data_IF_346734690451
#
_entry.id   IF_346734690451
#
_cell.length_a   1.000
_cell.length_b   1.000
_cell.length_c   1.000
_cell.angle_alpha   90.00
_cell.angle_beta   90.00
_cell.angle_gamma   90.00
#
_symmetry.space_group_name_H-M   'P 1'
#
loop_
_entity.id
_entity.type
_entity.pdbx_description
1 polymer ?
#
# COMPACT_ATOMS: atom_id res chain seq x y z
N UNK A 1 5.37 3.73 7.33
CA UNK A 1 5.02 2.20 7.96
C UNK A 1 5.62 2.18 8.96
N UNK A 2 4.46 0.84 9.75
CA UNK A 2 5.73 0.17 10.74
C UNK A 2 6.82 -0.46 10.29
N UNK A 3 6.41 -1.54 9.44
CA UNK A 3 7.56 -2.61 8.51
C UNK A 3 8.58 -2.01 8.07
N UNK A 4 8.35 -0.48 7.73
CA UNK A 4 9.01 -0.21 7.00
C UNK A 4 10.37 0.89 8.19
N UNK A 5 9.57 1.60 9.05
CA UNK A 5 10.34 1.75 10.31
C UNK A 5 11.13 0.88 10.71
N UNK A 6 10.95 -0.01 11.06
CA UNK A 6 11.90 -1.30 11.30
C UNK A 6 12.98 -1.36 10.94
N UNK A 7 13.02 -1.81 9.17
CA UNK A 7 13.91 -2.02 8.83
C UNK A 7 14.58 -0.61 8.17
N UNK A 8 14.06 0.72 8.64
CA UNK A 8 15.01 1.71 8.48
C UNK A 8 16.33 1.63 9.49
N UNK A 9 15.51 1.69 10.91
CA UNK A 9 15.94 1.79 12.02
C UNK A 9 17.46 0.34 12.15
N UNK A 10 17.12 -1.17 11.47
CA UNK A 10 17.68 -1.79 11.50
C UNK A 10 19.00 -1.46 10.12
N UNK A 11 18.86 -0.88 9.06
CA UNK A 11 19.88 -0.46 8.01
C UNK A 11 20.61 0.63 8.83
N UNK A 12 19.95 1.85 9.58
CA UNK A 12 20.79 2.17 10.13
C UNK A 12 21.64 2.09 11.37
N UNK A 13 21.18 1.34 12.25
CA UNK A 13 21.82 0.55 13.32
C UNK A 13 23.56 -0.23 13.29
N UNK A 14 22.67 -1.01 11.40
CA UNK A 14 24.14 -1.86 11.47
C UNK A 14 24.96 -1.57 9.72
N UNK A 15 24.53 -0.21 9.26
CA UNK A 15 25.07 0.15 7.82
C UNK A 15 24.94 -0.79 6.92
N UNK A 16 24.22 -1.47 6.85
CA UNK A 16 23.30 -2.74 5.85
C UNK A 16 22.29 -2.43 5.46
N UNK A 17 22.35 -2.83 4.07
CA UNK A 17 21.22 -2.86 3.51
C UNK A 17 20.05 -3.41 3.58
N UNK A 18 18.70 -3.31 3.00
CA UNK A 18 17.65 -4.22 3.88
C UNK A 18 17.82 -5.51 3.13
N UNK A 19 17.69 -6.41 4.46
CA UNK A 19 18.23 -7.25 4.04
C UNK A 19 17.28 -8.62 3.79
N UNK A 20 15.66 -7.75 3.17
CA UNK A 20 14.64 -8.42 2.73
C UNK A 20 14.78 -8.34 0.87
N UNK A 21 15.55 -7.70 0.96
CA UNK A 21 15.96 -6.90 -0.28
C UNK A 21 17.08 -7.55 -1.17
N UNK A 22 18.44 -7.78 0.02
CA UNK A 22 19.89 -8.46 -0.49
C UNK A 22 19.28 -10.17 -0.77
N UNK A 23 18.47 -10.69 0.18
CA UNK A 23 17.89 -11.70 0.50
C UNK A 23 16.66 -12.20 -0.61
N UNK A 24 16.47 -11.18 -1.43
CA UNK A 24 15.01 -11.79 -2.16
C UNK A 24 14.68 -12.70 -2.91
N UNK A 25 15.91 -13.06 -3.92
CA UNK A 25 15.50 -14.43 -4.26
C UNK A 25 15.32 -15.93 -3.39
N UNK A 26 16.28 -15.71 -2.00
CA UNK A 26 15.95 -16.81 -1.17
C UNK A 26 14.12 -16.90 -0.56
N UNK A 27 14.25 -15.58 -0.44
CA UNK A 27 12.19 -15.43 -0.30
C UNK A 27 11.40 -16.02 -1.20
N UNK A 28 12.29 -15.55 -2.56
CA UNK A 28 10.94 -15.96 -3.55
C UNK A 28 11.35 -17.48 -3.73
N UNK A 29 12.10 -18.39 -3.49
CA UNK A 29 12.59 -19.67 -3.58
C UNK A 29 11.60 -20.26 -2.83
N UNK A 30 11.25 -19.92 -1.20
CA UNK A 30 10.40 -20.21 0.01
C UNK A 30 9.08 -19.82 -1.13
N UNK A 31 8.37 -18.82 -1.54
CA UNK A 31 7.15 -18.32 -2.02
C UNK A 31 6.51 -19.18 -3.49
N UNK A 32 7.75 -19.61 -4.17
CA UNK A 32 7.48 -20.69 -4.61
C UNK A 32 7.19 -22.30 -4.53
N UNK A 33 7.56 -22.56 -3.77
CA UNK A 33 7.64 -23.67 -3.11
C UNK A 33 6.41 -24.01 -2.69
N UNK A 34 6.03 -22.96 -1.75
CA UNK A 34 4.01 -23.00 -1.12
C UNK A 34 3.34 -22.29 -1.99
N UNK A 35 3.39 -21.70 -2.91
CA UNK A 35 2.46 -21.03 -3.53
C UNK A 35 1.80 -19.60 -3.35
N UNK A 36 3.11 -19.51 -2.58
CA UNK A 36 2.91 -17.62 -1.96
C UNK A 36 3.01 -16.74 -2.55
N UNK A 37 1.60 -15.86 -2.77
CA UNK A 37 1.36 -14.53 -3.42
C UNK A 37 2.81 -13.57 -2.26
N UNK A 38 3.24 -12.46 -3.25
CA UNK A 38 4.04 -12.01 -2.28
C UNK A 38 3.73 -10.41 -2.38
N UNK A 39 3.28 -9.86 -1.32
CA UNK A 39 2.54 -8.58 -1.30
C UNK A 39 3.47 -7.63 -0.91
N UNK A 40 4.44 -6.74 -2.02
CA UNK A 40 5.16 -5.82 -1.85
C UNK A 40 4.92 -4.53 -1.06
N UNK A 41 5.58 -4.37 0.00
CA UNK A 41 4.74 -3.35 1.34
C UNK A 41 5.56 -2.21 0.56
N UNK A 42 4.52 -0.91 1.27
CA UNK A 42 5.13 0.59 1.15
C UNK A 42 5.67 0.97 1.98
N UNK A 43 6.86 0.82 2.37
CA UNK A 43 7.46 1.61 3.66
C UNK A 43 7.42 2.95 3.41
N UNK A 44 7.74 3.55 2.37
CA UNK A 44 7.70 4.68 1.98
C UNK A 44 6.52 5.33 1.46
N UNK A 45 5.37 4.92 2.08
CA UNK A 45 3.73 5.39 1.88
C UNK A 45 3.57 7.15 2.81
N UNK A 46 3.06 7.77 1.94
CA UNK A 46 2.56 8.94 2.53
C UNK A 46 1.54 8.88 3.80
N UNK A 47 2.49 9.24 5.18
CA UNK A 47 1.40 9.64 6.56
C UNK A 47 0.77 10.79 6.37
N UNK A 48 0.82 11.59 5.33
CA UNK A 48 0.13 12.74 5.86
C UNK A 48 -0.31 13.49 4.12
N UNK A 49 -1.21 14.08 3.58
CA UNK A 49 -1.69 14.98 2.54
C UNK A 49 -0.55 15.32 1.88
N UNK A 50 0.27 16.49 2.67
CA UNK A 50 1.77 16.85 2.11
C UNK A 50 2.63 16.35 1.55
N UNK A 51 2.98 14.97 2.16
CA UNK A 51 3.90 14.02 1.61
C UNK A 51 3.39 13.00 0.81
N UNK A 52 2.45 13.24 0.07
CA UNK A 52 1.93 12.35 -0.69
C UNK A 52 2.07 12.81 -2.68
N UNK A 53 3.13 11.80 -3.00
CA UNK A 53 3.62 11.96 -4.13
C UNK A 53 4.85 12.65 -4.19
N UNK A 54 5.60 12.54 -2.89
CA UNK A 54 7.12 12.70 -2.46
C UNK A 54 7.94 11.72 -3.42
N UNK A 55 9.56 12.27 -3.06
CA UNK A 55 10.50 11.54 -4.04
C UNK A 55 10.44 9.98 -3.10
N UNK A 56 10.60 10.08 -1.97
CA UNK A 56 10.96 8.75 -1.14
C UNK A 56 9.79 7.31 -1.73
N UNK A 57 8.74 8.13 -2.01
CA UNK A 57 7.52 7.13 -2.36
C UNK A 57 8.08 6.71 -3.70
N UNK A 58 8.00 7.68 -4.51
CA UNK A 58 8.49 7.22 -6.36
C UNK A 58 9.37 6.19 -6.13
N UNK A 59 10.43 6.93 -5.66
CA UNK A 59 11.21 5.59 -5.38
C UNK A 59 11.50 4.33 -5.08
N UNK A 60 10.41 3.54 -4.02
CA UNK A 60 10.31 2.65 -3.49
C UNK A 60 9.45 2.08 -4.79
N UNK A 61 8.17 3.19 -5.35
CA UNK A 61 7.50 2.03 -6.32
C UNK A 61 8.59 1.37 -7.39
N UNK A 62 9.36 2.61 -8.00
CA UNK A 62 10.10 2.18 -8.99
C UNK A 62 10.65 0.84 -8.25
N UNK A 63 11.31 0.53 -7.22
CA UNK A 63 12.72 -0.45 -6.72
C UNK A 63 11.15 -1.04 -6.89
N UNK A 64 9.92 -1.20 -6.27
CA UNK A 64 8.88 -2.64 -6.44
C UNK A 64 8.78 -2.85 -7.60
N UNK A 65 8.50 -2.46 -8.61
CA UNK A 65 8.29 -2.88 -10.05
C UNK A 65 9.49 -3.93 -10.81
N UNK A 66 10.77 -3.05 -10.22
CA UNK A 66 11.99 -4.18 -10.09
C UNK A 66 12.14 -5.55 -9.38
N UNK A 67 11.24 -5.33 -8.72
CA UNK A 67 11.29 -6.78 -7.87
C UNK A 67 10.22 -7.26 -8.18
N UNK A 68 9.06 -7.09 -8.58
CA UNK A 68 7.74 -7.42 -9.61
C UNK A 68 8.23 -8.55 -10.45
N UNK A 69 8.82 -7.67 -11.39
CA UNK A 69 9.84 -8.24 -12.44
C UNK A 69 10.54 -9.53 -11.94
N UNK A 70 11.33 -9.77 -10.96
CA UNK A 70 12.43 -10.54 -10.74
C UNK A 70 11.36 -11.64 -9.67
N UNK A 71 10.52 -11.28 -9.26
CA UNK A 71 9.37 -12.39 -8.68
C UNK A 71 8.75 -13.19 -10.11
N UNK A 72 8.24 -12.35 -11.21
CA UNK A 72 7.71 -13.46 -12.17
C UNK A 72 8.90 -13.97 -12.96
N UNK A 73 10.16 -13.92 -12.73
CA UNK A 73 10.95 -14.75 -13.25
C UNK A 73 11.28 -16.11 -12.69
N UNK A 74 10.56 -15.86 -11.38
CA UNK A 74 10.48 -17.35 -10.32
C UNK A 74 9.23 -17.84 -10.43
N UNK A 75 8.11 -17.39 -11.69
CA UNK A 75 6.97 -17.86 -11.36
C UNK A 75 5.91 -17.74 -9.81
N UNK A 76 6.48 -16.40 -9.08
CA UNK A 76 6.06 -16.42 -8.26
C UNK A 76 4.96 -15.26 -8.18
N UNK A 77 3.68 -15.29 -7.78
CA UNK A 77 2.56 -14.11 -7.69
C UNK A 77 2.99 -13.13 -7.05
N UNK A 78 2.78 -11.73 -7.50
CA UNK A 78 3.26 -10.23 -6.95
C UNK A 78 1.53 -9.69 -6.56
N UNK A 79 1.33 -9.20 -5.50
CA UNK A 79 0.85 -7.37 -5.18
C UNK A 79 1.42 -6.37 -4.99
N UNK A 80 1.13 -5.23 -5.31
CA UNK A 80 1.91 -4.01 -4.60
C UNK A 80 1.24 -3.59 -3.95
N UNK A 81 1.46 -2.69 -3.05
CA UNK A 81 1.36 -1.97 -1.71
C UNK A 81 1.33 -0.32 -2.27
N UNK A 82 0.23 0.24 -2.20
CA UNK A 82 0.15 1.67 -2.23
C UNK A 82 -0.33 2.78 -1.34
N UNK A 83 -0.39 3.95 -1.57
CA UNK A 83 -0.85 4.94 -0.61
C UNK A 83 -1.32 4.90 0.47
N UNK A 84 -1.12 5.83 1.64
CA UNK A 84 -1.89 6.26 2.79
C UNK A 84 -2.76 7.23 2.71
N UNK A 85 -1.63 8.16 2.84
CA UNK A 85 -2.92 9.77 2.31
C UNK A 85 -2.85 10.43 1.35
N UNK A 86 -3.63 10.87 0.49
CA UNK A 86 -3.37 11.73 -0.41
C UNK A 86 -4.66 12.26 -1.22
N UNK A 87 -4.17 13.49 -1.96
CA UNK A 87 -5.37 14.21 -2.09
C UNK A 87 -5.94 13.90 -3.13
N UNK A 88 -7.46 14.08 -3.22
CA UNK A 88 -8.09 13.35 -4.96
C UNK A 88 -7.95 13.63 -5.92
N UNK A 89 -7.22 14.70 -6.30
CA UNK A 89 -6.79 15.01 -7.39
C UNK A 89 -4.99 14.08 -8.27
N UNK A 90 -4.54 13.70 -6.82
CA UNK A 90 -3.50 12.98 -7.20
C UNK A 90 -3.74 11.60 -7.45
N UNK A 91 -4.83 11.18 -6.87
CA UNK A 91 -4.80 9.57 -6.56
C UNK A 91 -4.88 9.02 -8.17
N UNK A 92 -5.65 10.10 -9.41
CA UNK A 92 -5.32 9.05 -10.88
C UNK A 92 -4.26 8.79 -11.12
N UNK A 93 -3.81 9.60 -10.52
CA UNK A 93 -1.94 10.06 -11.29
C UNK A 93 -0.97 8.48 -11.35
N UNK A 94 -1.67 8.58 -9.71
CA UNK A 94 -0.60 7.62 -8.69
C UNK A 94 -0.67 5.81 -8.99
N UNK A 95 -2.02 5.57 -9.09
CA UNK A 95 -2.86 4.93 -10.12
C UNK A 95 -2.13 4.32 -11.07
N UNK A 96 -2.28 5.12 -12.32
CA UNK A 96 -1.19 4.86 -13.21
C UNK A 96 -0.02 4.88 -13.51
N UNK A 97 0.47 5.55 -12.43
CA UNK A 97 2.46 5.80 -12.07
C UNK A 97 2.26 4.03 -11.68
N UNK A 98 1.97 3.51 -10.92
CA UNK A 98 1.93 2.07 -10.53
C UNK A 98 2.08 1.12 -11.80
N UNK A 99 0.53 1.21 -12.45
CA UNK A 99 0.35 0.40 -13.79
C UNK A 99 1.46 0.30 -14.34
N UNK A 100 1.92 1.32 -14.78
CA UNK A 100 3.43 1.78 -15.58
C UNK A 100 4.35 1.43 -15.34
N UNK A 101 4.79 1.43 -13.96
CA UNK A 101 6.10 0.79 -13.34
C UNK A 101 5.91 -0.49 -12.55
N UNK A 102 4.90 -1.08 -12.50
CA UNK A 102 4.70 -2.38 -11.64
C UNK A 102 3.88 -2.97 -12.70
N UNK A 103 3.78 -2.82 -14.41
CA UNK A 103 3.40 -3.78 -15.65
C UNK A 103 2.51 -4.22 -15.13
N UNK A 104 1.36 -3.85 -14.55
CA UNK A 104 -0.22 -3.93 -14.80
C UNK A 104 -0.27 -4.95 -13.20
N UNK A 105 0.93 -5.08 -12.12
CA UNK A 105 0.33 -6.13 -11.21
C UNK A 105 -0.34 -5.17 -10.63
N UNK A 106 -1.43 -5.99 -9.87
CA UNK A 106 -2.55 -5.94 -9.00
C UNK A 106 -2.27 -4.89 -7.65
N UNK A 107 -2.92 -3.58 -8.09
CA UNK A 107 -2.53 -2.58 -6.58
C UNK A 107 -3.22 -2.57 -5.80
N UNK A 108 -2.43 -2.81 -4.66
CA UNK A 108 -3.46 -2.45 -3.27
C UNK A 108 -3.52 -1.52 -2.53
N UNK A 109 -4.11 -0.68 -2.33
CA UNK A 109 -4.05 0.75 -1.80
C UNK A 109 -4.57 0.41 -0.09
N UNK A 110 -4.19 1.97 1.30
CA UNK A 110 -4.97 1.99 1.99
C UNK A 110 -5.40 2.92 1.81
N UNK A 111 -6.79 2.74 1.73
CA UNK A 111 -8.12 3.97 1.59
C UNK A 111 -8.02 4.40 0.18
N UNK A 112 -7.10 5.49 -0.02
CA UNK A 112 -6.14 6.23 0.77
C UNK A 112 -7.26 7.54 1.23
N UNK A 113 -7.15 8.17 2.08
CA UNK A 113 -7.45 8.77 3.03
C UNK A 113 -7.32 10.56 2.28
N UNK A 114 -7.90 10.81 2.21
CA UNK A 114 -8.14 12.24 1.27
C UNK A 114 -7.71 13.79 1.93
N UNK A 115 -8.36 13.57 3.14
CA UNK A 115 -7.93 14.67 3.86
C UNK A 115 -7.43 14.32 5.47
N UNK A 116 -6.72 14.54 6.46
CA UNK A 116 -6.07 14.54 7.54
C UNK A 116 -7.11 14.90 8.80
N UNK A 117 -8.14 15.81 8.64
CA UNK A 117 -8.54 16.50 9.60
C UNK A 117 -9.71 16.33 10.08
N UNK A 118 -9.74 14.61 9.73
CA UNK A 118 -11.35 13.73 11.00
C UNK A 118 -10.48 13.00 11.19
N UNK A 119 -10.10 12.82 12.47
CA UNK A 119 -9.37 11.59 12.84
C UNK A 119 -10.73 10.94 14.01
N UNK A 120 -11.35 9.98 13.66
CA UNK A 120 -12.58 9.20 14.08
C UNK A 120 -13.28 9.26 13.07
N UNK A 121 -13.12 9.56 11.71
CA UNK A 121 -14.32 9.58 10.63
C UNK A 121 -13.08 9.03 9.70
N UNK A 122 -11.90 8.32 9.72
CA UNK A 122 -10.80 7.94 8.71
C UNK A 122 -11.47 6.82 7.54
N UNK A 123 -12.39 6.17 8.06
CA UNK A 123 -12.98 5.09 6.99
C UNK A 123 -14.22 5.25 6.13
N UNK A 124 -14.15 6.75 6.52
CA UNK A 124 -15.42 8.11 5.54
C UNK A 124 -14.23 8.60 4.63
N UNK A 125 -13.45 8.98 5.12
CA UNK A 125 -12.42 9.71 3.91
C UNK A 125 -11.54 8.93 3.73
N UNK A 126 -11.17 7.91 3.96
CA UNK A 126 -10.17 6.65 3.31
C UNK A 126 -11.54 6.04 1.76
N UNK A 127 -13.02 5.71 2.46
CA UNK A 127 -13.95 5.45 1.48
C UNK A 127 -14.08 6.11 0.09
N UNK A 128 -13.84 7.32 0.32
CA UNK A 128 -14.30 8.67 -0.82
C UNK A 128 -12.53 8.12 -1.47
N UNK A 129 -11.24 8.35 -1.00
CA UNK A 129 -10.34 8.04 -2.02
C UNK A 129 -10.33 6.64 -2.51
N UNK A 130 -10.42 5.32 -1.57
CA UNK A 130 -10.51 4.15 -2.21
C UNK A 130 -11.47 3.53 -3.41
N UNK A 131 -12.93 4.38 -3.04
CA UNK A 131 -13.70 4.22 -4.42
C UNK A 131 -13.03 5.02 -5.74
N UNK A 132 -12.38 5.98 -5.76
CA UNK A 132 -11.89 6.85 -7.19
C UNK A 132 -10.31 6.10 -7.08
N UNK A 133 -10.04 5.14 -6.26
CA UNK A 133 -8.66 4.57 -6.54
C UNK A 133 -8.65 2.97 -7.28
N UNK A 134 -10.13 2.60 -6.87
CA UNK A 134 -10.40 1.46 -7.54
C UNK A 134 -11.23 1.45 -9.00
N UNK A 135 -11.94 2.87 -9.28
CA UNK A 135 -12.49 3.61 -10.45
C UNK A 135 -11.58 3.54 -11.29
N UNK A 136 -10.32 3.66 -10.93
CA UNK A 136 -9.02 3.97 -11.65
C UNK A 136 -8.12 2.75 -11.81
N UNK A 137 -8.30 1.78 -11.11
CA UNK A 137 -7.85 0.34 -11.63
C UNK A 137 -7.50 -0.32 -10.56
N UNK A 138 -7.19 0.44 -8.78
CA UNK A 138 -7.14 -0.22 -7.62
C UNK A 138 -7.73 -1.82 -8.23
N UNK A 139 -6.83 -3.17 -7.42
CA UNK A 139 -7.09 -4.10 -7.37
C UNK A 139 -7.71 -4.67 -5.74
N UNK A 140 -7.73 -4.39 -5.04
CA UNK A 140 -7.45 -4.62 -3.56
C UNK A 140 -8.05 -2.87 -2.74
N UNK A 141 -8.53 -2.92 -2.10
CA UNK A 141 -8.78 -1.66 -0.83
C UNK A 141 -8.29 -2.51 0.09
N UNK A 142 -7.26 -1.74 1.39
CA UNK A 142 -7.25 -1.93 2.94
C UNK A 142 -8.37 -1.27 3.29
N UNK A 143 -9.00 -1.66 4.32
CA UNK A 143 -10.13 -1.10 5.32
C UNK A 143 -9.46 -0.03 5.81
N UNK A 144 -9.91 0.92 6.35
CA UNK A 144 -9.80 1.87 7.09
C UNK A 144 -10.94 2.04 8.00
N UNK A 145 -10.45 2.05 9.67
CA UNK A 145 -11.41 2.03 10.69
C UNK A 145 -11.41 3.08 11.27
N UNK A 146 -13.17 3.98 12.38
CA UNK A 146 -13.17 4.87 12.68
C UNK A 146 -11.99 5.29 13.88
N UNK A 147 -11.66 4.07 14.28
CA UNK A 147 -10.19 4.05 15.34
C UNK A 147 -8.86 4.19 14.71
N UNK A 148 -8.90 4.58 13.46
CA UNK A 148 -7.17 4.60 12.60
C UNK A 148 -6.70 6.48 13.09
N UNK A 149 -5.38 6.38 13.29
CA UNK A 149 -5.00 7.22 14.36
C UNK A 149 -4.85 7.31 16.06
N UNK A 150 -5.85 7.15 16.37
CA UNK A 150 -6.27 6.94 17.84
C UNK A 150 -6.37 5.81 18.71
N UNK A 151 -6.51 4.42 18.08
CA UNK A 151 -6.55 3.57 19.17
C UNK A 151 -6.90 2.16 18.23
N UNK A 152 -6.86 1.05 19.06
CA UNK A 152 -6.88 -0.12 18.59
C UNK A 152 -8.71 -0.02 17.88
N UNK A 153 -8.44 -0.90 17.45
CA UNK A 153 -10.32 -0.80 16.74
C UNK A 153 -10.86 -2.14 17.75
N UNK A 154 -12.42 -1.76 17.72
CA UNK A 154 -13.02 -2.76 18.91
C UNK A 154 -13.90 -3.44 17.23
N UNK A 155 -15.05 -4.02 17.88
CA UNK A 155 -15.61 -5.13 17.22
C UNK A 155 -16.95 -4.05 16.14
N UNK A 156 -17.01 -2.68 16.30
CA UNK A 156 -18.32 -1.90 15.82
C UNK A 156 -17.33 -1.35 14.66
N UNK A 157 -16.05 -0.42 15.22
CA UNK A 157 -14.88 -0.11 14.31
C UNK A 157 -14.50 -1.17 13.35
N UNK A 158 -14.37 -2.62 13.42
CA UNK A 158 -13.90 -3.04 12.23
C UNK A 158 -15.35 -3.43 11.38
N UNK A 159 -16.61 -3.66 11.82
CA UNK A 159 -17.69 -3.66 11.15
C UNK A 159 -17.59 -2.46 9.95
N UNK A 160 -17.63 -0.97 10.86
CA UNK A 160 -17.95 -0.08 10.03
C UNK A 160 -16.55 0.36 9.08
N UNK A 161 -15.38 0.05 9.21
CA UNK A 161 -14.28 -0.14 8.15
C UNK A 161 -14.82 -1.17 6.83
N UNK A 162 -15.14 -2.01 7.03
CA UNK A 162 -15.50 -3.12 6.09
C UNK A 162 -16.64 -2.66 5.13
N UNK A 163 -18.12 -2.13 5.69
CA UNK A 163 -18.61 -1.79 5.34
C UNK A 163 -18.52 -0.56 4.49
N UNK A 164 -17.87 0.42 5.11
CA UNK A 164 -17.32 1.64 4.11
C UNK A 164 -16.66 1.13 2.95
N UNK A 165 -15.32 0.19 2.96
CA UNK A 165 -14.75 0.01 1.73
C UNK A 165 -15.60 -1.52 1.14
N UNK A 166 -16.19 -1.81 1.54
CA UNK A 166 -17.26 -2.68 0.71
C UNK A 166 -18.37 -1.91 -0.07
N UNK A 167 -18.75 -0.83 0.53
CA UNK A 167 -19.74 0.34 -0.47
C UNK A 167 -18.11 1.29 -1.14
N UNK A 168 -17.64 1.24 -0.73
CA UNK A 168 -16.60 2.43 -2.26
C UNK A 168 -16.06 1.26 -3.19
N UNK A 169 -15.96 -0.02 -3.16
CA UNK A 169 -15.30 -1.19 -3.75
C UNK A 169 -16.32 -1.79 -4.81
N UNK A 170 -17.82 -1.22 -3.82
CA UNK A 170 -18.71 -1.68 -5.04
C UNK A 170 -19.11 -0.53 -5.92
N UNK A 171 -19.44 0.36 -5.80
CA UNK A 171 -19.34 2.12 -6.02
C UNK A 171 -18.40 2.26 -7.62
N UNK A 172 -17.12 1.60 -7.46
CA UNK A 172 -15.94 1.83 -8.48
C UNK A 172 -16.11 0.88 -9.60
#
# INVERSE_FOLDING_TARGET
>A
SRGGSIIFSWMEMTGQENPFFEYYDEILDICQKYDVTISLGDACRPGSIEDAGDISQIEELVTLGELTKRAWQKDVQVIVEGPGHMALNQIEANIKIQQTICQGAPFYVLGPLVTDIAPGYDHITAAIGGALAAANGAAFLCYVTPAEHLRLPDLNDVKEGIIASKIAAHAA
#
